data_IF_153933955699
#
_entry.id   IF_153933955699
#
_cell.length_a   1.000
_cell.length_b   1.000
_cell.length_c   1.000
_cell.angle_alpha   90.00
_cell.angle_beta   90.00
_cell.angle_gamma   90.00
#
_symmetry.space_group_name_H-M   'P 1'
#
loop_
_entity.id
_entity.type
_entity.pdbx_description
1 polymer ?
#
# COMPACT_ATOMS: atom_id res chain seq x y z
N UNK A 1 -20.96 -50.59 -29.08
CA UNK A 1 -21.29 -49.50 -28.25
C UNK A 1 -20.49 -48.80 -27.94
N UNK A 2 -20.30 -47.35 -29.16
CA UNK A 2 -19.19 -46.53 -28.54
C UNK A 2 -19.56 -45.55 -27.48
N UNK A 3 -18.67 -45.40 -26.37
CA UNK A 3 -18.47 -44.54 -25.54
C UNK A 3 -18.28 -43.06 -25.59
N UNK A 4 -19.48 -41.91 -25.27
CA UNK A 4 -19.74 -40.52 -25.96
C UNK A 4 -18.12 -40.05 -25.42
N UNK A 5 -17.14 -39.93 -25.57
CA UNK A 5 -15.90 -38.86 -25.66
C UNK A 5 -16.47 -37.21 -25.03
N UNK A 6 -16.81 -36.97 -23.92
CA UNK A 6 -17.63 -35.69 -23.37
C UNK A 6 -16.12 -34.75 -23.77
N UNK A 7 -16.19 -33.80 -24.52
CA UNK A 7 -14.93 -32.62 -24.36
C UNK A 7 -15.37 -31.64 -23.45
N UNK A 8 -13.99 -32.10 -22.23
CA UNK A 8 -13.84 -31.22 -21.27
C UNK A 8 -13.89 -30.08 -21.48
N UNK A 9 -14.90 -28.94 -21.56
CA UNK A 9 -14.91 -27.30 -21.64
C UNK A 9 -13.83 -27.12 -20.79
N UNK A 10 -12.56 -26.75 -21.15
CA UNK A 10 -11.36 -25.63 -20.48
C UNK A 10 -11.88 -24.17 -20.14
N UNK A 11 -12.75 -23.64 -20.65
CA UNK A 11 -13.24 -22.14 -20.64
C UNK A 11 -13.20 -21.92 -19.23
N UNK A 12 -14.13 -22.59 -18.36
CA UNK A 12 -14.14 -22.38 -16.97
C UNK A 12 -13.28 -22.10 -15.94
N UNK A 13 -11.70 -22.97 -16.44
CA UNK A 13 -10.60 -22.73 -15.77
C UNK A 13 -9.32 -21.49 -16.07
N UNK A 14 -9.72 -21.22 -17.85
CA UNK A 14 -9.17 -19.82 -17.74
C UNK A 14 -10.10 -18.86 -17.62
N UNK A 15 -11.15 -18.80 -17.03
CA UNK A 15 -11.85 -17.54 -16.93
C UNK A 15 -11.60 -17.59 -15.45
N UNK A 16 -11.43 -18.34 -14.86
CA UNK A 16 -11.39 -18.56 -13.02
C UNK A 16 -9.62 -17.98 -13.07
N UNK A 17 -8.95 -18.41 -13.55
CA UNK A 17 -7.03 -17.44 -13.84
C UNK A 17 -7.13 -16.67 -13.85
N UNK A 18 -7.94 -16.06 -14.81
CA UNK A 18 -8.45 -14.46 -15.58
C UNK A 18 -8.47 -13.39 -14.56
N UNK A 19 -9.55 -14.30 -13.76
CA UNK A 19 -10.20 -13.55 -12.61
C UNK A 19 -9.02 -13.53 -11.18
N UNK A 20 -9.06 -14.83 -11.34
CA UNK A 20 -7.06 -14.95 -9.93
C UNK A 20 -6.11 -13.64 -10.57
N UNK A 21 -5.46 -13.67 -11.85
CA UNK A 21 -4.91 -12.61 -12.24
C UNK A 21 -5.43 -11.29 -12.18
N UNK A 22 -6.29 -11.07 -12.38
CA UNK A 22 -7.28 -9.74 -12.26
C UNK A 22 -7.22 -9.27 -10.86
N UNK A 23 -7.08 -10.23 -9.54
CA UNK A 23 -7.22 -10.13 -8.29
C UNK A 23 -5.19 -9.60 -7.87
N UNK A 24 -4.86 -10.44 -8.20
CA UNK A 24 -3.34 -10.09 -8.36
C UNK A 24 -2.37 -9.09 -8.78
N UNK A 25 -2.69 -8.92 -9.76
CA UNK A 25 -2.59 -6.96 -9.94
C UNK A 25 -3.39 -5.79 -8.95
N UNK A 26 -4.32 -6.35 -8.70
CA UNK A 26 -4.79 -5.37 -7.95
C UNK A 26 -3.92 -5.28 -6.67
N UNK A 27 -2.90 -4.87 -6.47
CA UNK A 27 -2.12 -4.95 -5.56
C UNK A 27 -2.60 -3.03 -4.93
N UNK A 28 -3.55 -2.73 -3.90
CA UNK A 28 -3.45 -1.13 -3.97
C UNK A 28 -2.31 -0.51 -3.99
N UNK A 29 -2.00 0.67 -4.14
CA UNK A 29 -1.31 1.16 -4.36
C UNK A 29 -0.46 2.32 -3.38
N UNK A 30 -0.32 1.71 -2.44
CA UNK A 30 0.27 2.42 -1.04
C UNK A 30 0.40 3.59 -1.11
N UNK A 31 0.87 4.20 -2.06
CA UNK A 31 1.82 5.15 -2.62
C UNK A 31 1.53 6.81 -1.99
N UNK A 32 0.57 7.05 -1.15
CA UNK A 32 0.26 8.25 -0.65
C UNK A 32 0.52 8.59 0.30
N UNK A 33 0.38 7.23 1.43
CA UNK A 33 1.14 7.58 2.76
C UNK A 33 2.59 7.46 3.48
N UNK A 34 3.38 7.11 2.56
CA UNK A 34 4.65 6.92 2.63
C UNK A 34 5.94 7.92 2.01
N UNK A 35 4.95 8.67 1.16
CA UNK A 35 5.68 9.79 0.83
C UNK A 35 6.34 10.99 1.56
N UNK A 36 7.14 11.40 1.32
CA UNK A 36 8.29 12.25 2.36
C UNK A 36 7.55 13.73 2.59
N UNK A 37 7.47 14.19 3.28
CA UNK A 37 6.65 15.63 3.55
C UNK A 37 8.23 16.41 4.04
N UNK A 38 8.98 16.64 5.23
CA UNK A 38 9.99 17.11 5.85
C UNK A 38 10.52 16.36 6.98
N UNK A 39 11.53 16.50 7.29
CA UNK A 39 12.53 15.55 7.97
C UNK A 39 13.64 16.15 8.49
N UNK A 40 14.03 16.24 9.70
CA UNK A 40 14.82 17.46 10.56
C UNK A 40 15.64 17.11 11.95
N UNK A 41 16.81 17.46 12.52
CA UNK A 41 17.67 16.84 13.43
C UNK A 41 18.25 17.86 14.33
N UNK A 42 18.22 17.38 16.06
CA UNK A 42 19.08 18.04 16.38
C UNK A 42 20.51 18.18 16.27
N UNK A 43 20.83 19.54 16.57
CA UNK A 43 22.27 20.02 16.50
C UNK A 43 22.86 19.08 17.00
N UNK A 44 22.96 18.72 18.50
CA UNK A 44 23.17 18.19 19.37
C UNK A 44 23.69 16.85 18.95
N UNK A 45 24.84 16.05 19.05
CA UNK A 45 24.68 14.52 18.61
C UNK A 45 24.93 14.01 19.87
N UNK A 46 24.59 12.52 20.57
CA UNK A 46 25.17 11.70 21.20
C UNK A 46 26.45 10.66 20.86
N UNK A 47 26.82 10.10 21.65
CA UNK A 47 28.24 8.87 21.15
C UNK A 47 27.96 7.80 21.00
N UNK A 48 28.17 7.27 19.73
CA UNK A 48 27.70 5.80 19.48
C UNK A 48 27.92 5.01 20.67
N UNK A 49 27.24 3.94 20.87
CA UNK A 49 27.33 2.99 22.39
C UNK A 49 27.12 3.55 23.35
N UNK A 50 26.43 5.08 23.72
CA UNK A 50 26.09 5.36 24.58
C UNK A 50 25.02 4.43 25.28
N UNK A 51 24.58 4.87 26.46
CA UNK A 51 23.65 4.55 27.08
C UNK A 51 21.88 5.68 26.26
N UNK A 52 21.86 6.82 26.13
CA UNK A 52 21.59 7.41 25.70
C UNK A 52 20.79 6.93 24.20
N UNK A 53 21.74 6.45 23.03
CA UNK A 53 21.82 5.22 21.59
C UNK A 53 20.83 4.06 22.19
N UNK A 54 20.91 3.42 23.62
CA UNK A 54 19.78 2.15 23.62
C UNK A 54 18.54 3.04 24.19
N UNK A 55 18.54 4.18 24.06
CA UNK A 55 17.49 4.93 24.90
C UNK A 55 16.53 5.11 23.45
N UNK A 56 16.97 5.90 22.68
CA UNK A 56 16.43 6.07 21.26
C UNK A 56 16.81 4.89 20.83
N UNK A 57 17.21 3.74 20.76
CA UNK A 57 16.54 2.20 20.10
C UNK A 57 15.42 1.94 20.87
N UNK A 58 15.53 2.09 22.06
CA UNK A 58 13.78 1.23 22.82
C UNK A 58 12.65 1.96 21.73
N UNK A 59 12.98 3.24 22.21
CA UNK A 59 11.75 4.47 22.08
C UNK A 59 11.30 4.26 20.65
N UNK A 60 12.08 4.12 19.91
CA UNK A 60 11.48 4.11 18.53
C UNK A 60 11.13 2.31 18.51
N UNK A 61 11.57 1.30 18.90
CA UNK A 61 10.86 0.58 18.46
C UNK A 61 9.37 0.55 19.56
N UNK A 62 9.33 0.83 20.53
CA UNK A 62 8.28 1.14 21.53
C UNK A 62 7.03 1.96 20.34
N UNK A 63 7.81 2.76 19.74
CA UNK A 63 6.37 3.96 18.55
C UNK A 63 6.24 3.02 17.81
N UNK A 64 7.29 1.82 17.09
CA UNK A 64 6.82 0.81 16.14
C UNK A 64 5.69 0.13 16.56
N UNK A 65 5.88 -0.31 17.64
CA UNK A 65 4.93 -2.36 18.20
C UNK A 65 3.75 -0.98 18.40
N UNK A 66 3.70 0.26 19.00
CA UNK A 66 2.08 0.61 19.58
C UNK A 66 1.57 1.12 18.36
N UNK A 67 1.99 1.07 17.36
CA UNK A 67 1.27 2.25 15.78
C UNK A 67 0.75 0.76 15.24
N UNK A 68 0.73 -0.22 15.26
CA UNK A 68 -0.30 -1.18 15.16
C UNK A 68 -1.57 -1.59 15.51
N UNK A 69 -1.86 -0.47 16.99
CA UNK A 69 -3.02 -0.86 17.75
C UNK A 69 -3.70 0.47 17.67
N UNK A 70 -2.73 1.88 17.78
CA UNK A 70 -3.43 3.15 18.05
C UNK A 70 -2.54 3.99 17.04
N UNK A 71 -3.80 5.06 16.54
CA UNK A 71 -3.01 6.08 15.61
C UNK A 71 -2.20 7.17 16.26
N UNK A 72 -2.26 6.99 17.70
CA UNK A 72 -1.20 8.37 18.20
C UNK A 72 -0.48 7.40 19.45
N UNK A 73 0.82 7.52 20.20
CA UNK A 73 0.81 7.37 21.50
C UNK A 73 2.05 8.06 22.00
N UNK A 74 2.68 8.34 23.36
CA UNK A 74 4.08 8.78 23.58
C UNK A 74 4.52 8.10 24.25
N UNK A 75 5.63 8.24 24.73
CA UNK A 75 6.83 6.94 25.10
C UNK A 75 8.09 8.12 26.21
N UNK A 76 8.02 8.21 27.46
CA UNK A 76 9.02 8.29 28.20
C UNK A 76 10.01 7.20 28.90
N UNK A 77 11.50 7.05 28.06
CA UNK A 77 12.58 6.60 28.87
C UNK A 77 13.34 6.82 29.38
N UNK A 78 13.87 6.79 30.63
CA UNK A 78 15.01 7.50 31.57
C UNK A 78 15.74 6.26 32.16
N UNK A 79 16.52 5.91 31.13
CA UNK A 79 17.66 4.93 32.06
C UNK A 79 18.86 5.74 32.02
N UNK A 80 19.54 5.11 32.79
CA UNK A 80 21.11 5.88 33.29
C UNK A 80 21.22 7.32 33.19
N UNK A 81 20.22 8.14 33.54
CA UNK A 81 19.83 9.83 33.42
C UNK A 81 19.92 10.15 32.57
N UNK A 82 19.33 9.49 31.38
CA UNK A 82 19.49 9.95 29.94
C UNK A 82 17.94 9.95 29.62
N UNK A 83 17.30 10.96 29.63
CA UNK A 83 15.60 10.86 29.50
C UNK A 83 15.72 11.16 28.01
N UNK A 84 15.01 10.31 26.85
CA UNK A 84 14.20 10.44 25.74
C UNK A 84 12.91 10.51 25.44
N UNK A 85 11.99 11.64 25.23
CA UNK A 85 10.82 11.67 24.71
C UNK A 85 10.63 11.36 23.12
N UNK A 86 9.27 10.68 23.16
CA UNK A 86 9.35 10.33 21.80
C UNK A 86 7.62 9.83 21.61
N UNK A 87 7.07 10.75 20.45
CA UNK A 87 5.27 10.51 19.82
C UNK A 87 5.55 9.66 18.30
N UNK A 88 4.60 9.52 18.14
CA UNK A 88 3.93 9.07 16.46
C UNK A 88 2.63 9.70 16.60
N UNK A 89 2.19 10.26 15.58
CA UNK A 89 0.83 10.60 15.03
C UNK A 89 0.59 10.16 13.84
N UNK A 90 0.00 8.87 13.31
CA UNK A 90 -0.64 8.75 12.37
C UNK A 90 -1.86 9.42 11.61
N UNK A 91 -2.13 9.54 10.64
CA UNK A 91 -3.08 10.55 10.07
C UNK A 91 -4.51 9.67 10.36
N UNK A 92 -5.66 10.47 10.95
CA UNK A 92 -6.89 9.96 11.83
C UNK A 92 -7.60 8.98 11.01
N UNK A 93 -7.44 9.20 9.53
CA UNK A 93 -8.04 8.14 8.20
C UNK A 93 -7.71 6.59 7.97
N UNK A 94 -6.49 6.47 8.84
CA UNK A 94 -5.39 5.28 8.22
C UNK A 94 -5.81 4.07 9.55
N UNK A 95 -6.29 3.05 8.72
CA UNK A 95 -6.33 1.58 9.44
C UNK A 95 -4.81 1.22 10.52
N UNK A 96 -4.61 0.62 11.62
CA UNK A 96 -3.45 0.68 12.14
C UNK A 96 -2.87 -0.58 11.50
N UNK A 97 -2.86 -1.15 10.21
CA UNK A 97 -1.93 -1.71 9.74
C UNK A 97 -1.25 -0.37 9.13
N UNK A 98 -1.75 0.59 7.96
CA UNK A 98 -1.44 0.61 7.42
C UNK A 98 -0.65 2.33 8.66
N UNK A 99 -1.08 2.38 9.59
CA UNK A 99 -0.28 3.28 10.31
C UNK A 99 1.21 2.66 10.94
N UNK A 100 1.07 1.61 11.49
CA UNK A 100 2.04 0.30 11.64
C UNK A 100 3.56 0.63 10.50
N UNK A 101 2.74 0.29 9.51
CA UNK A 101 3.76 0.36 8.21
C UNK A 101 4.21 1.98 7.85
N UNK A 102 3.59 3.05 8.31
CA UNK A 102 4.14 4.07 7.99
C UNK A 102 4.93 4.35 8.99
N UNK A 103 4.36 4.48 10.33
CA UNK A 103 5.58 4.73 11.09
C UNK A 103 6.82 3.70 10.85
N UNK A 104 6.85 2.52 11.14
CA UNK A 104 8.16 1.72 10.89
C UNK A 104 8.96 2.51 9.58
N UNK A 105 8.50 2.47 8.50
CA UNK A 105 8.88 3.82 7.87
C UNK A 105 9.87 4.94 7.68
N UNK A 106 8.80 5.62 8.51
CA UNK A 106 9.55 7.03 9.24
C UNK A 106 10.57 6.81 10.39
N UNK A 107 10.51 5.81 11.09
CA UNK A 107 11.47 5.21 12.03
C UNK A 107 12.74 4.64 11.02
N UNK A 108 13.03 3.67 9.59
CA UNK A 108 13.55 3.74 9.53
C UNK A 108 14.38 5.34 7.84
N UNK A 109 13.96 6.32 7.95
CA UNK A 109 14.15 7.19 7.30
C UNK A 109 14.95 8.08 8.22
N UNK A 110 14.28 7.91 9.68
CA UNK A 110 15.24 8.97 10.63
C UNK A 110 16.55 8.82 10.97
N UNK A 111 16.63 6.80 10.97
CA UNK A 111 18.12 6.50 11.20
C UNK A 111 18.91 6.67 10.35
N UNK A 112 18.77 6.88 9.00
CA UNK A 112 19.30 7.60 8.13
C UNK A 112 19.46 9.25 7.86
N UNK A 113 19.13 9.89 8.25
CA UNK A 113 18.47 11.32 8.23
C UNK A 113 19.12 11.76 9.59
N UNK A 114 19.04 11.22 10.40
CA UNK A 114 18.94 11.80 11.70
C UNK A 114 20.12 11.01 12.32
N UNK A 115 21.54 10.48 11.76
CA UNK A 115 22.66 9.96 12.14
C UNK A 115 23.29 10.56 13.60
N UNK A 116 22.97 9.96 14.71
CA UNK A 116 23.44 9.68 15.94
C UNK A 116 23.21 11.16 16.67
N UNK A 117 22.09 11.74 16.37
CA UNK A 117 21.40 13.12 17.04
C UNK A 117 20.44 13.01 17.95
N UNK A 118 20.67 13.54 19.05
CA UNK A 118 19.62 13.38 20.36
C UNK A 118 18.11 13.31 19.87
N UNK A 119 17.61 13.95 18.50
CA UNK A 119 16.63 14.41 18.71
C UNK A 119 16.66 14.82 16.87
N UNK A 120 15.12 13.94 16.42
CA UNK A 120 14.69 13.89 15.10
C UNK A 120 13.32 13.74 14.99
N UNK A 121 12.68 14.52 13.67
CA UNK A 121 11.01 14.76 13.50
C UNK A 121 11.27 14.28 11.76
N UNK A 122 10.23 13.28 11.73
CA UNK A 122 9.91 12.95 10.31
C UNK A 122 8.32 13.23 9.86
N UNK A 123 8.10 13.49 9.07
CA UNK A 123 6.44 13.95 8.38
C UNK A 123 6.94 13.16 7.11
N UNK A 124 6.20 12.10 7.19
CA UNK A 124 5.25 11.52 5.83
C UNK A 124 3.77 12.11 5.74
N UNK A 125 3.06 12.00 4.32
CA UNK A 125 1.88 11.79 4.42
C UNK A 125 0.87 11.46 5.54
N UNK A 126 1.29 10.25 5.46
CA UNK A 126 0.54 9.49 6.43
C UNK A 126 0.78 9.35 8.11
N UNK A 127 2.16 9.82 8.55
CA UNK A 127 2.28 10.18 10.07
C UNK A 127 3.53 10.98 9.87
N UNK A 128 3.32 11.14 11.79
CA UNK A 128 4.79 12.21 12.00
C UNK A 128 5.42 11.52 12.96
N UNK A 129 6.65 11.31 12.95
CA UNK A 129 6.90 10.77 14.07
C UNK A 129 8.66 11.48 14.34
N UNK A 130 8.39 11.86 15.95
CA UNK A 130 9.43 13.00 16.48
C UNK A 130 10.26 12.00 17.92
N UNK A 131 11.47 12.23 18.29
CA UNK A 131 12.27 11.88 19.76
C UNK A 131 12.91 13.05 19.94
N UNK A 132 13.18 13.39 21.04
CA UNK A 132 14.18 14.49 21.68
C UNK A 132 14.82 13.99 22.64
N UNK A 133 15.98 14.73 23.28
CA UNK A 133 16.20 14.73 24.87
C UNK A 133 15.51 15.86 25.35
N UNK A 134 15.20 16.88 24.69
CA UNK A 134 14.56 17.99 25.29
C UNK A 134 12.74 17.66 25.74
N UNK A 135 12.39 18.37 26.73
CA UNK A 135 11.02 17.59 26.96
C UNK A 135 10.48 19.10 25.63
N UNK A 136 8.93 18.19 25.29
CA UNK A 136 8.32 18.63 23.95
C UNK A 136 6.95 18.20 23.89
N UNK A 137 6.47 17.02 24.95
CA UNK A 137 5.36 16.66 25.01
C UNK A 137 4.31 17.63 25.98
N UNK A 138 3.20 17.55 25.35
CA UNK A 138 1.83 18.68 25.59
C UNK A 138 2.66 20.08 25.87
N UNK A 139 3.41 20.60 24.88
CA UNK A 139 3.90 21.59 24.90
C UNK A 139 3.54 22.24 23.66
N UNK A 140 2.51 23.45 23.20
CA UNK A 140 2.09 23.91 22.17
C UNK A 140 3.07 24.52 21.47
N UNK A 141 3.56 24.28 20.18
CA UNK A 141 4.47 25.13 19.40
C UNK A 141 3.75 25.06 17.84
N UNK A 142 3.74 26.27 17.33
CA UNK A 142 2.85 26.67 16.34
C UNK A 142 4.08 27.17 15.34
N UNK A 143 5.23 27.13 15.32
CA UNK A 143 6.03 27.21 14.38
C UNK A 143 6.43 26.81 12.99
N UNK A 144 6.26 27.75 12.09
CA UNK A 144 5.75 26.83 10.53
C UNK A 144 7.01 26.00 10.28
N UNK A 145 6.85 25.28 10.13
CA UNK A 145 7.55 23.94 9.35
C UNK A 145 8.17 23.66 8.18
N UNK A 146 6.69 24.10 7.26
CA UNK A 146 6.62 23.64 6.25
C UNK A 146 5.33 24.08 5.45
N UNK A 147 5.48 25.61 4.45
CA UNK A 147 4.91 25.88 3.45
C UNK A 147 4.77 25.17 2.20
N UNK A 148 3.35 25.04 1.74
CA UNK A 148 3.69 24.65 0.02
C UNK A 148 2.40 25.39 -0.64
N UNK A 149 2.70 26.17 -1.78
CA UNK A 149 1.60 26.77 -2.43
C UNK A 149 1.51 26.22 -3.90
N UNK A 150 0.31 25.87 -4.62
CA UNK A 150 0.09 25.06 -5.68
C UNK A 150 -0.22 26.27 -6.61
N UNK A 151 0.09 26.26 -7.24
CA UNK A 151 -0.09 27.25 -8.43
C UNK A 151 -1.80 28.35 -8.56
N UNK A 152 -1.97 29.38 -9.09
CA UNK A 152 -2.86 30.31 -8.68
C UNK A 152 -4.29 29.64 -9.53
N UNK A 153 -5.41 30.00 -9.33
CA UNK A 153 -6.61 29.57 -9.27
C UNK A 153 -6.63 30.68 -10.57
N UNK A 154 -6.99 30.29 -11.80
CA UNK A 154 -7.60 31.59 -12.86
C UNK A 154 -9.12 32.11 -12.48
N UNK A 155 -8.57 33.31 -11.41
CA UNK A 155 -9.62 33.81 -10.84
C UNK A 155 -10.93 33.30 -11.05
N UNK A 156 -11.98 31.75 -10.71
CA UNK A 156 -13.23 31.89 -10.86
C UNK A 156 -13.57 31.75 -8.94
N UNK A 157 -14.37 32.67 -8.55
CA UNK A 157 -14.88 33.75 -7.81
C UNK A 157 -15.27 32.45 -6.88
N UNK A 158 -15.65 31.25 -7.41
CA UNK A 158 -16.98 29.79 -6.65
C UNK A 158 -15.52 28.93 -5.90
N UNK A 159 -14.28 29.15 -6.64
CA UNK A 159 -12.79 28.13 -6.17
C UNK A 159 -12.59 28.80 -4.73
N UNK A 160 -12.69 29.95 -4.75
CA UNK A 160 -11.87 30.93 -3.93
C UNK A 160 -13.10 30.17 -2.40
N UNK A 161 -14.65 30.89 -2.57
CA UNK A 161 -15.33 30.40 -1.53
C UNK A 161 -15.65 28.85 -1.25
N UNK A 162 -15.21 28.21 -2.40
CA UNK A 162 -15.01 26.72 -1.78
C UNK A 162 -14.10 26.31 -0.70
N UNK A 163 -12.56 26.89 -0.75
CA UNK A 163 -12.00 26.83 -0.02
C UNK A 163 -12.03 27.71 0.98
N UNK A 164 -12.77 28.52 1.16
CA UNK A 164 -12.80 29.20 2.26
C UNK A 164 -13.88 28.37 3.79
N UNK A 165 -14.78 28.17 2.65
CA UNK A 165 -15.86 27.23 3.36
C UNK A 165 -15.56 25.90 4.15
N UNK A 166 -14.64 25.31 3.54
CA UNK A 166 -13.23 23.85 3.74
C UNK A 166 -12.46 24.00 4.51
N UNK A 167 -12.16 25.37 5.01
CA UNK A 167 -10.61 25.61 5.70
C UNK A 167 -11.52 26.08 7.07
N UNK A 168 -13.07 27.06 7.04
CA UNK A 168 -13.60 27.39 8.28
C UNK A 168 -14.39 26.71 8.55
N UNK A 169 -14.76 25.42 7.66
CA UNK A 169 -15.25 24.27 8.20
C UNK A 169 -14.23 23.39 9.31
N UNK A 170 -12.95 23.16 8.78
CA UNK A 170 -11.72 22.57 9.00
C UNK A 170 -11.10 23.10 10.69
N UNK A 171 -11.37 24.80 10.94
CA UNK A 171 -11.29 25.42 11.83
C UNK A 171 -12.52 25.46 12.75
N UNK A 172 -13.63 24.88 12.32
CA UNK A 172 -14.63 25.58 13.32
C UNK A 172 -14.44 23.92 14.29
N UNK A 173 -15.27 24.99 16.18
CA UNK A 173 -15.51 24.21 17.18
C UNK A 173 -16.71 23.73 17.61
N UNK A 174 -17.55 22.30 17.52
CA UNK A 174 -18.85 22.09 18.00
C UNK A 174 -18.54 21.79 19.40
N UNK A 175 -17.64 22.17 20.08
CA UNK A 175 -17.34 21.71 21.41
C UNK A 175 -17.10 20.37 21.39
N UNK A 176 -16.91 19.37 20.66
CA UNK A 176 -16.01 18.39 20.49
C UNK A 176 -14.82 18.39 20.30
N UNK A 177 -14.54 17.37 21.13
CA UNK A 177 -12.78 17.38 20.67
C UNK A 177 -12.24 16.37 19.41
N UNK A 178 -12.24 16.86 18.63
CA UNK A 178 -11.69 16.08 17.73
C UNK A 178 -10.61 16.56 16.47
N UNK A 179 -9.28 15.91 16.96
CA UNK A 179 -7.55 16.35 17.07
C UNK A 179 -7.71 15.58 14.88
N UNK A 180 -8.26 15.29 14.57
CA UNK A 180 -8.68 14.94 12.73
C UNK A 180 -9.81 15.20 12.22
N UNK A 181 -9.87 16.19 11.30
CA UNK A 181 -10.66 16.97 10.73
C UNK A 181 -10.97 16.67 8.62
N UNK A 182 -11.72 16.67 8.03
CA UNK A 182 -11.87 16.20 6.63
C UNK A 182 -13.31 16.69 6.22
N UNK A 183 -12.89 18.10 5.55
CA UNK A 183 -13.99 19.01 4.77
C UNK A 183 -14.06 18.69 3.12
N UNK A 184 -15.21 18.70 2.96
CA UNK A 184 -15.00 18.56 1.05
C UNK A 184 -16.25 19.89 0.85
N UNK A 185 -16.02 20.37 -0.38
CA UNK A 185 -17.09 21.44 -1.09
C UNK A 185 -16.49 21.29 -2.82
N UNK A 186 -17.58 20.43 -3.32
CA UNK A 186 -17.05 20.29 -4.54
C UNK A 186 -16.02 19.57 -5.06
N UNK A 187 -15.32 19.86 -6.00
CA UNK A 187 -14.10 19.26 -5.83
C UNK A 187 -12.61 19.84 -5.11
N UNK A 188 -12.92 20.10 -3.97
CA UNK A 188 -11.82 20.79 -3.21
C UNK A 188 -12.42 19.86 -1.68
N UNK A 189 -11.60 19.11 -1.40
CA UNK A 189 -10.78 18.49 -0.10
C UNK A 189 -9.98 19.34 0.88
N UNK A 190 -10.04 18.96 2.33
CA UNK A 190 -9.39 19.69 3.21
C UNK A 190 -9.05 18.54 4.32
N UNK A 191 -7.93 18.52 4.71
CA UNK A 191 -7.45 17.84 6.04
C UNK A 191 -7.03 18.77 6.94
N UNK A 192 -7.15 18.62 8.04
CA UNK A 192 -6.52 18.84 9.47
C UNK A 192 -6.08 18.44 10.35
N UNK A 193 -4.85 18.37 11.30
CA UNK A 193 -4.99 18.00 12.43
C UNK A 193 -3.66 17.72 13.15
N UNK A 194 -4.21 17.93 14.54
CA UNK A 194 -3.20 18.10 16.04
C UNK A 194 -2.76 16.93 15.99
N UNK A 195 -0.92 17.11 16.45
CA UNK A 195 -0.42 15.65 17.18
C UNK A 195 -1.37 15.63 18.33
N UNK A 196 -1.83 14.42 19.11
CA UNK A 196 -2.31 13.56 19.84
C UNK A 196 -1.93 14.30 21.05
N UNK A 197 -0.22 15.15 21.62
CA UNK A 197 -0.50 15.55 23.35
C UNK A 197 -0.66 16.47 23.21
N UNK A 198 -1.15 17.94 22.34
CA UNK A 198 -2.06 18.51 22.49
C UNK A 198 -3.56 18.96 23.32
N UNK A 199 -3.57 19.69 24.45
CA UNK A 199 -4.93 19.76 24.93
C UNK A 199 -6.26 19.92 23.55
N UNK A 200 -7.27 19.83 24.20
CA UNK A 200 -8.19 20.46 22.95
C UNK A 200 -8.15 21.88 22.95
N UNK A 201 -7.94 22.75 23.93
CA UNK A 201 -8.18 24.30 23.62
C UNK A 201 -6.55 24.44 22.56
N UNK A 202 -5.14 23.83 22.43
CA UNK A 202 -3.84 24.32 22.16
C UNK A 202 -3.90 23.19 20.33
N UNK A 203 -4.94 22.82 20.26
CA UNK A 203 -5.30 22.27 19.23
C UNK A 203 -5.78 22.86 18.61
N UNK A 204 -7.30 23.70 19.26
CA UNK A 204 -8.10 24.21 18.19
C UNK A 204 -7.00 25.37 18.10
N UNK A 205 -6.25 26.14 18.93
CA UNK A 205 -5.64 27.18 18.86
C UNK A 205 -4.47 27.12 17.22
N UNK A 206 -3.88 25.79 17.47
CA UNK A 206 -2.77 24.94 16.53
C UNK A 206 -3.59 25.59 15.14
N UNK A 207 -4.82 24.68 14.83
CA UNK A 207 -5.38 24.63 14.00
C UNK A 207 -5.93 25.87 13.23
N UNK A 208 -6.52 26.94 13.91
CA UNK A 208 -6.48 28.18 13.89
C UNK A 208 -5.53 29.19 13.23
N UNK A 209 -4.15 28.83 13.35
CA UNK A 209 -2.95 29.90 12.90
C UNK A 209 -2.84 28.90 11.67
N UNK A 210 -3.12 27.48 11.73
CA UNK A 210 -2.21 27.09 10.50
C UNK A 210 -3.54 27.38 9.31
N UNK A 211 -4.81 27.47 9.71
CA UNK A 211 -5.46 27.75 8.52
C UNK A 211 -5.50 29.42 8.13
N UNK A 212 -5.49 30.07 8.94
CA UNK A 212 -5.06 31.41 9.31
C UNK A 212 -3.76 31.50 8.60
N UNK A 213 -3.05 30.79 8.07
CA UNK A 213 -1.76 31.21 7.28
C UNK A 213 -1.98 30.24 6.16
N UNK A 214 -2.50 29.37 5.81
CA UNK A 214 -2.72 28.93 4.62
C UNK A 214 -3.70 29.89 4.02
N UNK A 215 -5.30 30.93 4.49
CA UNK A 215 -5.36 31.93 3.80
C UNK A 215 -4.46 32.99 3.51
N UNK A 216 -3.45 33.42 4.24
CA UNK A 216 -2.75 34.60 3.80
C UNK A 216 -1.91 34.72 2.94
N UNK A 217 -1.03 33.09 3.45
CA UNK A 217 0.41 32.98 2.76
C UNK A 217 -0.13 32.75 0.97
N UNK A 218 -0.88 30.92 1.21
CA UNK A 218 -1.01 30.91 -0.19
C UNK A 218 -1.80 31.25 -1.13
N UNK A 219 -3.02 32.54 -0.35
CA UNK A 219 -3.81 33.38 -1.71
C UNK A 219 -5.07 32.18 -1.92
N UNK A 220 -4.89 32.74 -3.19
CA UNK A 220 -5.83 32.39 -4.63
C UNK A 220 -5.18 30.38 -4.82
N UNK A 221 -4.45 29.69 -4.64
CA UNK A 221 -3.77 28.38 -5.21
C UNK A 221 -4.37 27.50 -5.21
N UNK A 222 -4.46 26.69 -6.23
CA UNK A 222 -5.10 25.12 -6.00
C UNK A 222 -5.28 24.41 -5.08
N UNK A 223 -4.35 24.75 -4.45
CA UNK A 223 -3.68 23.63 -3.20
C UNK A 223 -2.42 24.34 -2.42
N UNK A 224 -2.88 24.12 -1.62
CA UNK A 224 -1.65 24.70 -0.11
C UNK A 224 -1.88 23.82 1.31
N UNK A 225 -0.84 24.02 1.45
CA UNK A 225 0.18 22.77 2.60
C UNK A 225 0.94 23.83 3.56
N UNK A 226 -0.26 23.77 4.91
CA UNK A 226 0.80 24.31 6.18
C UNK A 226 0.61 23.56 7.05
N UNK A 227 2.06 23.08 7.77
CA UNK A 227 2.73 22.02 8.83
C UNK A 227 3.05 23.39 9.32
N UNK A 228 2.81 23.28 10.87
CA UNK A 228 3.70 23.50 11.97
C UNK A 228 3.57 22.58 12.75
N UNK A 229 4.57 22.72 13.89
CA UNK A 229 5.26 21.61 14.88
C UNK A 229 4.37 20.95 15.42
N UNK A 230 3.06 21.34 15.31
CA UNK A 230 2.17 20.43 16.41
C UNK A 230 0.79 20.12 15.72
N UNK A 231 0.88 20.73 14.81
CA UNK A 231 -0.49 20.75 13.89
C UNK A 231 -0.29 20.92 12.21
N UNK A 232 -1.12 21.03 11.58
CA UNK A 232 -1.57 20.85 10.09
C UNK A 232 -2.41 20.98 9.39
N UNK A 233 -2.65 21.98 8.61
CA UNK A 233 -3.96 22.05 7.40
C UNK A 233 -3.69 21.69 6.31
N UNK A 234 -4.06 21.67 5.34
CA UNK A 234 -4.01 21.32 4.04
C UNK A 234 -5.25 21.32 2.99
N UNK A 235 -5.27 21.25 1.94
CA UNK A 235 -6.32 21.79 0.77
C UNK A 235 -5.84 21.60 -0.57
N UNK A 236 -6.53 20.56 -1.60
CA UNK A 236 -6.57 20.44 -2.79
C UNK A 236 -7.83 20.29 -3.63
N UNK A 237 -7.73 21.15 -4.67
CA UNK A 237 -8.57 20.74 -5.72
C UNK A 237 -8.39 19.45 -6.17
N UNK A 238 -9.30 18.88 -6.69
CA UNK A 238 -9.38 17.44 -7.20
C UNK A 238 -8.49 16.99 -8.24
N UNK A 239 -7.81 16.56 -7.88
CA UNK A 239 -6.61 15.71 -8.57
C UNK A 239 -5.55 15.22 -8.06
N UNK A 240 -5.49 13.65 -8.48
CA UNK A 240 -3.85 12.92 -7.56
C UNK A 240 -2.52 13.76 -7.38
N UNK A 241 -2.54 14.57 -6.56
CA UNK A 241 -1.03 15.58 -6.81
C UNK A 241 -0.23 14.35 -5.74
N UNK A 242 0.37 13.86 -6.41
CA UNK A 242 1.84 13.36 -6.10
C UNK A 242 2.88 14.22 -5.45
N UNK A 243 2.89 14.14 -4.25
CA UNK A 243 4.35 15.80 -3.32
C UNK A 243 5.16 14.77 -3.84
N UNK A 244 5.80 14.82 -5.13
CA UNK A 244 6.83 15.07 -5.60
C UNK A 244 7.89 16.36 -5.07
N UNK A 245 8.91 16.04 -4.48
CA UNK A 245 10.05 16.64 -4.00
C UNK A 245 10.84 17.04 -4.85
N UNK A 246 10.94 18.57 -5.32
CA UNK A 246 12.20 18.84 -6.62
C UNK A 246 13.60 17.75 -6.51
N UNK A 247 13.45 17.40 -7.49
CA UNK A 247 15.03 17.17 -8.21
C UNK A 247 15.23 16.19 -9.45
N UNK A 248 15.65 16.98 -10.28
CA UNK A 248 16.17 17.11 -11.85
C UNK A 248 15.14 15.75 -12.49
N UNK A 249 14.66 16.56 -14.02
CA UNK A 249 14.90 16.26 -15.39
C UNK A 249 14.76 14.02 -14.98
N UNK A 250 13.93 13.89 -16.08
CA UNK A 250 13.97 12.83 -16.75
C UNK A 250 12.28 12.26 -17.01
N UNK A 251 11.01 12.48 -17.25
CA UNK A 251 10.25 12.69 -17.51
C UNK A 251 9.66 11.02 -18.60
N UNK A 252 10.98 10.70 -19.43
CA UNK A 252 10.77 9.45 -20.36
C UNK A 252 10.76 8.21 -19.80
N UNK A 253 11.35 7.87 -18.73
CA UNK A 253 11.93 6.75 -17.87
C UNK A 253 10.43 5.85 -17.34
N UNK A 254 9.74 6.66 -16.65
CA UNK A 254 8.38 6.18 -15.63
C UNK A 254 7.27 5.57 -16.68
N UNK A 255 7.46 6.07 -17.54
CA UNK A 255 6.25 5.25 -18.94
C UNK A 255 6.98 4.43 -19.56
N UNK A 256 8.32 3.88 -19.88
CA UNK A 256 9.03 3.08 -20.63
C UNK A 256 8.92 1.85 -19.44
N UNK A 257 8.89 2.12 -17.94
CA UNK A 257 9.04 1.03 -17.30
C UNK A 257 7.72 0.05 -17.24
N UNK A 258 6.70 1.34 -17.17
CA UNK A 258 5.34 0.94 -17.12
C UNK A 258 4.81 -0.31 -18.33
N UNK A 259 5.29 0.57 -19.05
CA UNK A 259 5.21 -0.02 -20.90
C UNK A 259 5.46 -1.69 -20.57
N UNK A 260 7.10 -1.15 -20.29
CA UNK A 260 7.77 -2.41 -20.61
C UNK A 260 7.35 -3.78 -19.92
N UNK A 261 6.64 -3.27 -18.81
CA UNK A 261 6.12 -4.78 -17.52
C UNK A 261 4.89 -5.02 -18.34
N UNK A 262 3.93 -4.10 -18.63
CA UNK A 262 2.69 -4.31 -19.84
C UNK A 262 2.82 -5.46 -20.31
N UNK A 263 3.77 -5.28 -21.51
CA UNK A 263 4.47 -5.72 -22.89
C UNK A 263 5.12 -7.33 -22.78
N UNK A 264 6.11 -7.63 -21.23
CA UNK A 264 6.47 -8.58 -20.84
C UNK A 264 5.30 -9.91 -20.35
N UNK A 265 3.99 -9.06 -19.56
CA UNK A 265 3.35 -10.03 -19.17
C UNK A 265 1.98 -10.22 -20.28
N UNK A 266 1.87 -9.62 -21.25
CA UNK A 266 1.21 -9.93 -22.38
C UNK A 266 1.70 -11.09 -23.66
N UNK A 267 3.18 -11.23 -23.30
CA UNK A 267 4.10 -12.02 -24.21
C UNK A 267 3.53 -13.27 -23.45
N UNK A 268 4.07 -13.03 -21.88
CA UNK A 268 4.01 -14.44 -21.16
C UNK A 268 2.90 -15.08 -21.52
N UNK A 269 1.46 -14.48 -21.32
CA UNK A 269 0.84 -14.87 -21.14
C UNK A 269 0.06 -15.52 -22.55
N UNK A 270 0.60 -14.92 -23.63
CA UNK A 270 0.80 -15.72 -25.23
C UNK A 270 1.21 -16.88 -25.13
N UNK A 271 2.28 -16.81 -24.79
CA UNK A 271 3.23 -18.04 -24.73
C UNK A 271 2.76 -19.48 -23.99
N UNK A 272 2.15 -18.93 -22.46
CA UNK A 272 1.65 -20.09 -21.62
C UNK A 272 0.18 -20.58 -22.61
N UNK A 273 -0.71 -19.57 -23.41
CA UNK A 273 -1.42 -20.19 -24.01
C UNK A 273 -1.38 -20.93 -25.20
N UNK A 274 -0.25 -20.35 -25.76
CA UNK A 274 0.14 -21.57 -27.38
C UNK A 274 0.89 -22.86 -26.61
N UNK A 275 1.80 -22.78 -25.24
CA UNK A 275 2.23 -23.94 -24.90
C UNK A 275 1.18 -24.74 -23.93
N UNK A 276 -0.09 -24.29 -23.24
CA UNK A 276 -0.89 -25.38 -22.84
C UNK A 276 -1.92 -26.04 -23.68
N UNK A 277 -2.13 -25.04 -25.31
CA UNK A 277 -3.05 -25.69 -26.53
C UNK A 277 -1.93 -26.94 -27.21
N UNK A 278 -0.71 -26.63 -26.77
CA UNK A 278 0.42 -27.32 -27.72
C UNK A 278 -0.19 -29.01 -26.73
N UNK A 279 0.16 -28.93 -25.34
CA UNK A 279 0.34 -29.84 -24.07
C UNK A 279 -1.46 -30.58 -24.60
N UNK A 280 -2.75 -29.60 -24.27
CA UNK A 280 -3.81 -30.00 -24.89
C UNK A 280 -3.64 -30.72 -25.82
N UNK A 281 -3.25 -30.96 -27.08
CA UNK A 281 -3.68 -31.83 -28.45
C UNK A 281 -2.54 -32.62 -28.35
N UNK A 282 -1.70 -32.81 -27.76
CA UNK A 282 -0.30 -33.50 -27.07
C UNK A 282 -0.74 -34.92 -26.52
N UNK A 283 -2.15 -34.49 -25.43
CA UNK A 283 -2.37 -35.20 -24.06
C UNK A 283 -3.81 -36.27 -25.21
N UNK A 284 -4.69 -34.62 -26.20
CA UNK A 284 -5.84 -35.63 -26.83
C UNK A 284 -5.13 -36.81 -27.74
N UNK A 285 -3.79 -36.38 -28.71
CA UNK A 285 -2.75 -37.51 -29.47
C UNK A 285 -3.18 -39.24 -28.11
N UNK A 286 -2.17 -38.49 -27.12
CA UNK A 286 -1.84 -39.54 -26.25
C UNK A 286 -3.19 -40.63 -25.82
N UNK A 287 -4.17 -40.05 -25.77
CA UNK A 287 -5.59 -40.44 -25.50
C UNK A 287 -6.11 -41.23 -26.04
N UNK A 288 -6.34 -40.74 -27.81
CA UNK A 288 -6.44 -41.44 -29.04
C UNK A 288 -5.61 -42.65 -29.07
N UNK A 289 -4.29 -42.97 -28.72
CA UNK A 289 -3.16 -43.57 -29.20
C UNK A 289 -3.04 -44.91 -27.71
N UNK A 290 -3.63 -44.44 -27.09
CA UNK A 290 -3.74 -45.46 -25.76
C UNK A 290 -5.21 -46.20 -25.89
N UNK A 291 -6.33 -45.11 -26.60
CA UNK A 291 -7.57 -46.19 -26.77
C UNK A 291 -7.37 -46.58 -28.10
N UNK A 292 -6.66 -47.14 -28.66
CA UNK A 292 -6.13 -47.60 -30.06
C UNK A 292 -5.62 -48.83 -29.27
N UNK A 293 -4.06 -48.70 -28.23
CA UNK A 293 -3.39 -49.81 -27.69
C UNK A 293 -4.84 -50.78 -27.13
N UNK A 294 -5.46 -50.15 -26.28
CA UNK A 294 -6.32 -51.13 -25.59
C UNK A 294 -7.47 -51.65 -26.28
N UNK A 295 -7.69 -51.14 -27.05
CA UNK A 295 -8.53 -51.59 -28.58
C UNK A 295 -7.92 -52.75 -28.86
N UNK A 296 -7.06 -53.14 -29.52
CA UNK A 296 -5.54 -53.40 -30.25
C UNK A 296 -5.48 -54.88 -29.01
N UNK A 297 -5.55 -54.89 -27.71
CA UNK A 297 -5.02 -55.72 -26.87
C UNK A 297 -6.06 -56.03 -26.67
N UNK A 298 -7.70 -55.74 -26.41
CA UNK A 298 -8.80 -56.35 -26.03
C UNK A 298 -8.65 -57.01 -27.30
N UNK A 299 -8.96 -56.85 -28.55
CA UNK A 299 -9.02 -57.77 -29.98
C UNK A 299 -8.15 -58.68 -30.11
N UNK A 300 -6.79 -58.83 -29.31
CA UNK A 300 -5.79 -59.97 -29.41
C UNK A 300 -6.12 -60.57 -28.29
N UNK A 301 -7.15 -60.46 -27.22
CA UNK A 301 -7.11 -61.35 -26.23
C UNK A 301 -8.56 -62.26 -26.75
N UNK A 302 -9.56 -61.07 -27.38
CA UNK A 302 -11.11 -61.76 -28.27
C UNK A 302 -10.49 -63.49 -29.15
N UNK A 303 -9.55 -62.80 -29.63
CA UNK A 303 -8.93 -63.80 -30.95
C UNK A 303 -8.33 -64.79 -30.38
N UNK A 304 -7.65 -64.69 -28.94
CA UNK A 304 -6.36 -66.30 -28.35
C UNK A 304 -8.06 -67.00 -27.38
N UNK A 305 -8.73 -66.44 -26.59
CA UNK A 305 -10.06 -66.77 -26.46
C UNK A 305 -10.49 -67.54 -27.19
N UNK A 306 -11.10 -66.69 -28.57
CA UNK A 306 -11.95 -67.63 -29.82
C UNK A 306 -11.31 -68.83 -30.16
N UNK A 307 -9.75 -68.78 -30.11
CA UNK A 307 -9.05 -69.79 -31.01
C UNK A 307 -9.06 -71.13 -29.77
N UNK A 308 -8.55 -70.80 -28.17
CA UNK A 308 -9.18 -71.50 -27.21
C UNK A 308 -10.41 -72.14 -27.64
N UNK A 309 -11.40 -71.71 -28.03
CA UNK A 309 -12.71 -72.25 -27.88
C UNK A 309 -12.99 -72.92 -29.34
N UNK A 310 -12.27 -72.69 -30.29
CA UNK A 310 -12.12 -73.60 -31.67
C UNK A 310 -11.39 -74.46 -31.61
N UNK A 311 -10.22 -74.66 -30.91
CA UNK A 311 -9.37 -75.79 -30.38
C UNK A 311 -10.38 -77.08 -29.70
N UNK A 312 -11.15 -76.30 -28.49
CA UNK A 312 -11.63 -77.10 -28.26
C UNK A 312 -12.78 -78.03 -28.47
N UNK A 313 -13.64 -77.21 -29.57
CA UNK A 313 -14.53 -77.59 -30.53
C UNK A 313 -14.15 -78.82 -31.61
N UNK A 314 -12.74 -78.73 -31.58
CA UNK A 314 -12.52 -79.46 -32.74
C UNK A 314 -11.98 -80.69 -32.04
N UNK A 315 -11.50 -80.63 -31.04
CA UNK A 315 -11.12 -82.19 -30.12
C UNK A 315 -12.61 -83.13 -29.85
N UNK A 316 -13.85 -81.87 -29.81
CA UNK A 316 -14.99 -82.99 -29.33
C UNK A 316 -15.43 -83.99 -30.71
N UNK A 317 -15.05 -83.10 -31.98
CA UNK A 317 -15.15 -83.69 -33.24
C UNK A 317 -14.83 -84.57 -33.37
N UNK A 318 -13.62 -85.05 -33.40
CA UNK A 318 -12.66 -85.92 -33.19
C UNK A 318 -12.80 -87.12 -32.34
N UNK A 319 -13.68 -87.72 -31.76
CA UNK A 319 -14.10 -88.93 -31.22
C UNK A 319 -15.57 -89.52 -31.44
N UNK A 320 -16.18 -89.03 -32.56
CA UNK A 320 -16.88 -89.54 -33.47
C UNK A 320 -16.68 -90.19 -34.78
N UNK A 321 -15.34 -90.57 -35.22
CA UNK A 321 -15.45 -90.91 -35.98
C UNK A 321 -14.75 -92.61 -36.05
N UNK A 322 -15.50 -93.43 -35.83
CA UNK A 322 -15.08 -94.86 -35.72
C UNK A 322 -16.01 -95.12 -37.09
#
# INVERSE_FOLDING_TARGET
MALPTKKASFFPFLLLLLVTISIFLVTPSNSATDTFVFGGCSQLKFISGSPYEYNVNSILTSLVNSAMFTSYNNFTISASQDTVYGLFQCRGDLENGDCGRCVAKAVSQLGTLCLDSTGGGLQLEGCFVKYDNATFLGVEDKSVVVKRCGPLISTDSDALARRDTVLDFLGASDGTYKPFRVAESGDLRGVAQCVGDLSPTECQDCLSEAIGRLKTDCGASKWGDMYLAKCYARYSQGGDHSHGGDDTDNDDDEIAKTLAILIGLIAGIALIIVFVSALSKACEKIARWLNKLIFAYILSGLKKVLIEKMFMQTNVCKEDEH
#
